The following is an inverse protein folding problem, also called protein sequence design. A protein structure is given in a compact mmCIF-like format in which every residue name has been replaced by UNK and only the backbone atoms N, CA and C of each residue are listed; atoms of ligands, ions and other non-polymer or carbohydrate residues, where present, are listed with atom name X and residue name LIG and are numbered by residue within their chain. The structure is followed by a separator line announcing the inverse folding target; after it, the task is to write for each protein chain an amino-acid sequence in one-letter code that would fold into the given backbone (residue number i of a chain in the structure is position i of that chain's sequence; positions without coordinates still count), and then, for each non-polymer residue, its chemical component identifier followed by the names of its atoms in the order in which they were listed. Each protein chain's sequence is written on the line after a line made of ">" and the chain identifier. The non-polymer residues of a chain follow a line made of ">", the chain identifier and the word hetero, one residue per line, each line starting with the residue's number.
data_IF_522459689146
#
_entry.id   IF_522459689146
#
_cell.length_a   1.000
_cell.length_b   1.000
_cell.length_c   1.000
_cell.angle_alpha   90.00
_cell.angle_beta   90.00
_cell.angle_gamma   90.00
#
_symmetry.space_group_name_H-M   'P 1'
#
loop_
_entity.id
_entity.type
_entity.pdbx_description
1 polymer ?
#
# COMPACT_ATOMS: atom_id res chain seq x y z
N UNK A 1 43.61 -9.74 16.85
CA UNK A 1 43.08 -8.50 15.55
C UNK A 1 42.33 -9.55 14.70
N UNK A 2 42.63 -10.71 14.06
CA UNK A 2 41.99 -11.82 13.47
C UNK A 2 41.13 -11.90 13.92
N UNK A 3 41.21 -12.75 14.99
CA UNK A 3 39.92 -13.01 15.63
C UNK A 3 38.50 -11.84 15.91
N UNK A 4 38.78 -10.93 16.13
CA UNK A 4 38.07 -9.59 16.13
C UNK A 4 37.50 -9.16 14.92
N UNK A 5 38.13 -9.03 13.82
CA UNK A 5 37.89 -9.15 11.93
C UNK A 5 36.86 -10.13 11.98
N UNK A 6 36.97 -11.20 12.20
CA UNK A 6 36.09 -12.51 11.31
C UNK A 6 34.56 -12.27 12.71
N UNK A 7 34.79 -11.97 13.69
CA UNK A 7 33.54 -11.78 14.54
C UNK A 7 32.56 -10.56 14.49
N UNK A 8 33.55 -9.48 14.04
CA UNK A 8 32.42 -8.24 13.67
C UNK A 8 31.80 -8.83 11.87
N UNK A 9 32.74 -9.33 11.39
CA UNK A 9 31.99 -9.89 9.83
C UNK A 9 31.36 -10.33 10.41
N UNK A 10 31.33 -11.55 10.84
CA UNK A 10 30.13 -12.76 11.59
C UNK A 10 28.80 -11.73 11.76
N UNK A 11 28.57 -10.94 12.40
CA UNK A 11 27.91 -10.25 12.66
C UNK A 11 27.21 -8.91 11.84
N UNK A 12 27.87 -8.60 10.84
CA UNK A 12 27.33 -7.64 10.10
C UNK A 12 26.61 -8.91 8.90
N UNK A 13 27.10 -9.42 8.61
CA UNK A 13 26.99 -10.83 7.29
C UNK A 13 25.69 -10.94 7.78
N UNK A 14 25.15 -11.36 9.06
CA UNK A 14 23.96 -12.24 9.98
C UNK A 14 23.29 -10.67 9.67
N UNK A 15 23.18 -9.43 10.01
CA UNK A 15 22.47 -8.62 10.08
C UNK A 15 21.71 -8.26 8.81
N UNK A 16 22.71 -8.13 7.81
CA UNK A 16 22.12 -8.05 6.23
C UNK A 16 21.80 -9.32 5.87
N UNK A 17 21.80 -10.60 6.31
CA UNK A 17 21.28 -11.83 5.45
C UNK A 17 20.10 -11.36 6.07
N UNK A 18 20.08 -11.29 7.48
CA UNK A 18 18.26 -11.14 7.97
C UNK A 18 17.82 -10.06 7.42
N UNK A 19 17.88 -8.93 6.83
CA UNK A 19 17.71 -7.57 6.43
C UNK A 19 17.09 -8.25 4.52
N UNK A 20 17.76 -8.94 4.51
CA UNK A 20 17.39 -9.32 2.87
C UNK A 20 16.27 -10.25 2.75
N UNK A 21 16.35 -11.10 4.23
CA UNK A 21 15.30 -12.09 4.06
C UNK A 21 14.41 -11.18 4.60
N UNK A 22 13.67 -10.48 5.18
CA UNK A 22 12.54 -9.89 5.72
C UNK A 22 12.29 -9.17 4.26
N UNK A 23 12.98 -8.29 3.56
CA UNK A 23 13.00 -7.67 1.88
C UNK A 23 12.28 -8.76 1.18
N UNK A 24 12.99 -9.72 0.97
CA UNK A 24 12.53 -11.05 0.24
C UNK A 24 10.76 -11.11 0.31
N UNK A 25 10.75 -11.69 1.57
CA UNK A 25 9.42 -11.70 1.95
C UNK A 25 8.74 -10.75 2.17
N UNK A 26 8.41 -9.74 2.46
CA UNK A 26 7.90 -8.06 1.89
C UNK A 26 7.70 -8.11 0.37
N UNK A 27 8.77 -8.22 -0.02
CA UNK A 27 8.07 -8.16 -1.87
C UNK A 27 7.25 -9.33 -2.45
N UNK A 28 7.23 -10.48 -1.89
CA UNK A 28 6.54 -11.50 -2.06
C UNK A 28 4.72 -11.18 -1.86
N UNK A 29 5.21 -10.88 -0.52
CA UNK A 29 3.50 -10.05 0.08
C UNK A 29 3.35 -8.94 -0.74
N UNK A 30 4.01 -7.88 -1.08
CA UNK A 30 3.53 -6.76 -1.89
C UNK A 30 3.09 -7.59 -2.97
N UNK A 31 3.65 -8.27 -3.81
CA UNK A 31 3.25 -8.72 -5.17
C UNK A 31 1.78 -9.44 -5.25
N UNK A 32 1.73 -10.08 -3.63
CA UNK A 32 0.32 -10.89 -3.72
C UNK A 32 -0.13 -9.87 -3.50
N UNK A 33 -0.34 -8.81 -2.29
CA UNK A 33 -1.15 -7.86 -2.01
C UNK A 33 -1.84 -7.22 -3.55
N UNK A 34 -0.31 -6.56 -4.09
CA UNK A 34 -1.26 -6.00 -5.61
C UNK A 34 -1.76 -6.76 -6.56
N UNK A 35 -1.64 -7.76 -6.75
CA UNK A 35 -2.93 -8.40 -7.15
C UNK A 35 -4.04 -8.15 -7.07
N UNK A 36 -4.02 -8.84 -5.65
CA UNK A 36 -5.63 -8.53 -4.86
C UNK A 36 -6.16 -7.42 -5.21
N UNK A 37 -5.51 -6.42 -4.71
CA UNK A 37 -6.06 -5.07 -4.95
C UNK A 37 -6.16 -4.57 -6.34
N UNK A 38 -5.49 -4.92 -7.32
CA UNK A 38 -5.65 -4.84 -8.82
C UNK A 38 -7.17 -5.12 -9.10
N UNK A 39 -7.21 -6.74 -9.03
CA UNK A 39 -8.77 -7.25 -9.07
C UNK A 39 -9.91 -6.56 -8.59
N UNK A 40 -9.85 -5.97 -7.19
CA UNK A 40 -10.41 -5.61 -7.19
C UNK A 40 -11.33 -4.14 -7.36
N UNK A 41 -10.14 -3.65 -8.09
CA UNK A 41 -9.83 -2.23 -8.56
C UNK A 41 -10.43 -2.30 -10.25
N UNK A 42 -10.18 -3.09 -10.97
CA UNK A 42 -10.60 -3.47 -12.31
C UNK A 42 -12.31 -4.10 -12.02
N UNK A 43 -12.91 -4.68 -10.65
CA UNK A 43 -14.29 -4.75 -10.80
C UNK A 43 -14.97 -3.75 -10.62
N UNK A 44 -14.65 -2.71 -9.76
CA UNK A 44 -14.88 -1.57 -9.43
C UNK A 44 -14.65 0.04 -10.10
N UNK A 45 -13.48 0.07 -10.86
CA UNK A 45 -13.00 0.98 -12.16
C UNK A 45 -14.64 1.18 -12.99
N UNK A 46 -15.45 0.05 -13.92
CA UNK A 46 -16.33 0.49 -14.20
C UNK A 46 -17.55 1.13 -13.82
N UNK A 47 -17.57 1.28 -12.37
CA UNK A 47 -18.81 2.37 -11.88
C UNK A 47 -18.01 3.50 -11.81
N UNK A 48 -17.00 3.94 -12.23
CA UNK A 48 -16.50 5.43 -12.46
C UNK A 48 -16.57 5.85 -14.09
N UNK A 49 -17.54 4.71 -15.08
CA UNK A 49 -17.75 5.03 -15.78
C UNK A 49 -18.85 5.12 -16.45
N UNK A 50 -19.76 5.86 -17.27
CA UNK A 50 -21.06 5.70 -17.80
C UNK A 50 -21.54 4.26 -18.00
N UNK A 51 -22.44 3.63 -17.61
CA UNK A 51 -22.96 2.16 -18.11
C UNK A 51 -23.66 2.41 -19.25
N UNK A 52 -23.46 2.06 -20.33
CA UNK A 52 -24.18 2.28 -21.72
C UNK A 52 -25.35 1.25 -21.43
N UNK A 53 -25.03 0.17 -20.86
CA UNK A 53 -25.98 -0.54 -20.38
C UNK A 53 -27.56 -0.36 -19.53
N UNK A 54 -27.18 0.99 -18.73
CA UNK A 54 -28.32 1.20 -18.32
C UNK A 54 -28.88 2.91 -19.16
N UNK A 55 -27.93 3.33 -19.64
CA UNK A 55 -28.14 4.51 -20.69
C UNK A 55 -29.15 3.71 -21.90
N UNK A 56 -28.96 3.05 -22.11
CA UNK A 56 -29.84 1.95 -23.59
C UNK A 56 -31.28 1.71 -22.62
N UNK A 57 -31.08 1.10 -21.90
CA UNK A 57 -32.52 0.86 -20.76
C UNK A 57 -33.39 2.21 -20.38
N UNK A 58 -32.45 3.25 -20.12
CA UNK A 58 -33.08 4.72 -19.75
C UNK A 58 -33.99 4.55 -21.44
N UNK A 59 -32.95 4.82 -22.31
CA UNK A 59 -33.45 5.30 -23.57
C UNK A 59 -34.72 4.54 -24.04
N UNK A 60 -34.83 3.07 -23.95
CA UNK A 60 -35.64 2.02 -24.10
C UNK A 60 -37.12 2.84 -23.55
N UNK A 61 -37.15 2.71 -21.67
CA UNK A 61 -38.13 3.46 -21.26
C UNK A 61 -38.66 4.30 -22.25
N UNK A 62 -37.74 5.43 -22.46
CA UNK A 62 -37.91 6.84 -22.37
C UNK A 62 -38.66 7.24 -24.10
N UNK A 63 -38.40 5.78 -24.98
CA UNK A 63 -38.63 5.61 -26.47
C UNK A 63 -40.18 5.19 -26.18
N UNK A 64 -40.59 4.33 -25.09
CA UNK A 64 -41.92 3.42 -25.12
C UNK A 64 -43.05 4.50 -24.47
N UNK A 65 -42.53 5.78 -23.44
CA UNK A 65 -42.87 6.82 -22.89
C UNK A 65 -43.60 7.87 -23.72
N UNK A 66 -42.85 7.59 -24.89
CA UNK A 66 -42.89 8.85 -26.13
C UNK A 66 -44.31 8.86 -26.65
N UNK A 67 -45.63 9.53 -26.56
CA UNK A 67 -46.34 9.84 -27.48
C UNK A 67 -46.08 10.95 -28.04
N UNK A 68 -46.61 10.26 -29.34
CA UNK A 68 -46.80 10.89 -30.57
C UNK A 68 -47.80 11.52 -31.11
N UNK A 69 -48.01 13.20 -31.47
CA UNK A 69 -49.30 13.53 -31.83
C UNK A 69 -48.65 14.05 -33.41
N UNK A 70 -50.02 13.64 -33.78
CA UNK A 70 -50.17 14.15 -35.23
C UNK A 70 -50.62 15.50 -35.94
N UNK A 71 -49.62 16.62 -35.90
CA UNK A 71 -50.05 18.08 -36.39
C UNK A 71 -49.38 18.17 -37.56
N UNK A 72 -50.59 19.00 -38.50
CA UNK A 72 -49.91 19.16 -40.13
C UNK A 72 -49.36 18.33 -40.78
N UNK A 73 -49.65 17.18 -40.91
CA UNK A 73 -49.28 16.21 -41.47
C UNK A 73 -48.19 15.15 -41.46
N UNK A 74 -47.37 15.53 -39.68
CA UNK A 74 -46.44 15.69 -39.28
C UNK A 74 -46.38 15.22 -37.66
N UNK A 75 -45.89 13.59 -37.77
CA UNK A 75 -45.76 12.99 -36.37
C UNK A 75 -44.72 13.80 -35.98
N UNK A 76 -45.18 14.45 -34.43
CA UNK A 76 -44.29 15.11 -33.67
C UNK A 76 -44.30 14.85 -32.36
N UNK A 77 -43.17 14.17 -31.54
CA UNK A 77 -43.33 14.05 -29.81
C UNK A 77 -43.77 14.91 -29.38
N UNK A 78 -44.68 14.94 -28.08
CA UNK A 78 -45.42 15.71 -27.57
C UNK A 78 -44.61 16.22 -26.24
N UNK A 79 -43.24 16.07 -26.11
CA UNK A 79 -42.65 16.87 -25.40
C UNK A 79 -41.33 16.26 -25.56
N UNK A 80 -39.85 17.20 -26.07
CA UNK A 80 -38.85 17.36 -26.63
C UNK A 80 -37.94 16.42 -25.48
N UNK A 81 -37.33 15.75 -26.22
CA UNK A 81 -36.23 15.27 -25.25
C UNK A 81 -35.30 16.34 -24.47
N UNK A 82 -35.27 15.85 -23.17
CA UNK A 82 -34.38 16.70 -22.42
C UNK A 82 -33.05 16.03 -22.04
N UNK A 83 -32.05 17.09 -22.10
CA UNK A 83 -30.33 16.37 -22.97
C UNK A 83 -30.45 15.95 -21.52
N UNK A 84 -29.34 14.94 -22.10
CA UNK A 84 -28.68 13.30 -20.68
C UNK A 84 -27.87 14.35 -20.28
N UNK A 85 -28.16 14.31 -18.48
CA UNK A 85 -27.37 15.07 -17.25
C UNK A 85 -26.40 14.36 -17.62
N UNK A 86 -24.69 15.24 -17.57
CA UNK A 86 -24.21 14.88 -17.65
C UNK A 86 -23.90 13.65 -16.31
N UNK A 87 -22.85 12.38 -16.92
CA UNK A 87 -22.84 11.56 -16.09
C UNK A 87 -21.85 12.06 -14.61
N UNK A 88 -22.40 11.39 -13.61
CA UNK A 88 -21.57 11.82 -12.38
C UNK A 88 -21.11 10.58 -11.72
N UNK A 89 -20.04 10.72 -11.30
CA UNK A 89 -19.84 9.32 -10.80
C UNK A 89 -20.27 9.27 -9.33
N UNK A 90 -21.02 7.97 -8.24
CA UNK A 90 -21.38 8.07 -7.41
C UNK A 90 -20.16 8.37 -6.47
N UNK A 91 -20.64 8.83 -5.34
CA UNK A 91 -19.34 9.56 -4.07
C UNK A 91 -18.68 8.47 -3.79
N UNK A 92 -19.72 7.29 -3.35
CA UNK A 92 -18.85 5.99 -2.96
C UNK A 92 -17.72 5.01 -3.71
N UNK A 93 -17.77 5.16 -5.05
CA UNK A 93 -17.34 4.44 -5.74
C UNK A 93 -15.75 5.80 -6.07
N UNK A 94 -15.93 7.01 -6.21
CA UNK A 94 -14.68 7.49 -6.01
C UNK A 94 -13.80 7.43 -4.42
N UNK A 95 -14.57 7.39 -3.68
CA UNK A 95 -13.80 7.04 -2.09
C UNK A 95 -12.70 5.73 -2.26
N UNK A 96 -14.00 4.46 -2.88
CA UNK A 96 -13.29 3.09 -2.80
C UNK A 96 -12.19 3.22 -3.57
N UNK A 97 -12.57 3.19 -4.54
CA UNK A 97 -11.57 3.84 -5.98
C UNK A 97 -10.29 4.27 -5.26
N UNK A 98 -10.57 5.44 -4.86
CA UNK A 98 -9.33 6.13 -4.79
C UNK A 98 -7.95 5.96 -3.41
N UNK A 99 -9.13 5.32 -2.55
CA UNK A 99 -8.15 4.71 -1.41
C UNK A 99 -7.46 3.30 -1.85
N UNK A 100 -8.26 2.56 -2.94
CA UNK A 100 -7.26 1.04 -3.51
C UNK A 100 -6.63 1.54 -4.61
N UNK A 101 -6.18 2.73 -5.10
CA UNK A 101 -5.25 3.32 -5.99
C UNK A 101 -3.97 4.18 -5.06
N UNK A 102 -4.50 4.08 -4.32
CA UNK A 102 -3.55 4.64 -3.03
C UNK A 102 -2.75 3.81 -2.28
N UNK A 103 -3.64 2.68 -1.61
CA UNK A 103 -2.95 1.52 -1.04
C UNK A 103 -1.74 0.70 -2.30
N UNK A 104 -2.59 0.80 -3.67
CA UNK A 104 -1.84 -0.30 -4.80
C UNK A 104 -0.37 0.93 -4.64
N UNK A 105 -0.67 2.31 -5.07
CA UNK A 105 0.77 2.93 -5.23
C UNK A 105 1.85 2.58 -3.88
N UNK A 106 1.38 2.85 -2.88
CA UNK A 106 2.17 2.89 -1.59
C UNK A 106 2.89 1.46 -1.57
N UNK A 107 2.03 0.16 -1.68
CA UNK A 107 2.80 -1.02 -1.58
C UNK A 107 3.66 -1.03 -2.64
N UNK A 108 3.35 -1.03 -4.29
CA UNK A 108 4.23 -1.06 -5.55
C UNK A 108 5.99 -0.19 -5.02
N UNK A 109 5.50 1.29 -4.31
CA UNK A 109 6.49 2.08 -3.90
C UNK A 109 7.63 1.26 -2.89
N UNK A 110 6.81 0.98 -2.28
CA UNK A 110 7.27 -0.25 -0.86
C UNK A 110 8.19 -1.27 -1.30
N UNK A 111 7.66 -1.89 -2.40
CA UNK A 111 8.64 -2.82 -3.20
C UNK A 111 9.97 -2.32 -3.70
N UNK A 112 9.60 -1.18 -4.29
CA UNK A 112 10.54 -0.69 -5.54
C UNK A 112 11.83 -0.13 -4.66
N UNK A 113 11.29 1.01 -2.91
CA UNK A 113 12.48 0.63 -1.99
C UNK A 113 13.08 0.10 -1.44
N UNK A 114 12.27 -1.43 -1.41
CA UNK A 114 12.91 -2.61 -0.76
C UNK A 114 13.72 -3.56 -1.93
N UNK A 115 13.63 -3.51 -2.88
CA UNK A 115 14.86 -3.70 -4.20
C UNK A 115 15.51 -2.82 -4.04
N UNK A 116 15.50 -1.71 -4.28
CA UNK A 116 16.86 -0.90 -3.80
C UNK A 116 17.74 -0.46 -2.47
N UNK A 117 17.07 -1.62 -1.63
CA UNK A 117 17.88 -1.64 -0.06
C UNK A 117 18.38 -2.76 -0.52
N UNK A 118 17.79 -3.92 -1.02
CA UNK A 118 18.47 -5.12 -1.08
C UNK A 118 19.43 -4.62 -2.37
N UNK A 119 19.42 -4.31 -3.27
CA UNK A 119 20.48 -4.25 -4.36
C UNK A 119 21.82 -2.97 -3.38
N UNK A 120 21.81 -2.56 -2.74
CA UNK A 120 22.76 -1.72 -1.93
C UNK A 120 23.42 -2.84 -0.79
N UNK A 121 22.26 -3.58 -0.18
CA UNK A 121 23.03 -4.75 0.63
C UNK A 121 23.65 -5.88 0.10
N UNK A 122 23.46 -6.42 -1.14
CA UNK A 122 24.02 -6.88 -1.97
C UNK A 122 25.36 -6.52 -2.27
N UNK A 123 25.74 -5.47 -3.24
CA UNK A 123 26.85 -4.48 -3.26
C UNK A 123 27.81 -4.49 -1.92
N UNK A 124 27.39 -3.88 -0.89
CA UNK A 124 28.20 -4.19 0.48
C UNK A 124 28.62 -5.39 0.73
N UNK A 125 27.40 -6.80 0.18
CA UNK A 125 28.48 -8.05 0.83
C UNK A 125 29.48 -8.26 -0.41
N UNK A 126 29.03 -7.88 -1.93
CA UNK A 126 29.73 -8.60 -3.09
C UNK A 126 31.54 -8.93 -3.14
N UNK A 127 32.15 -8.48 -1.67
CA UNK A 127 33.07 -8.23 -2.37
C UNK A 127 34.60 -9.02 -1.83
N UNK A 128 34.59 -10.16 -2.12
CA UNK A 128 35.75 -10.89 -1.98
C UNK A 128 37.33 -10.11 -2.48
N UNK A 129 37.58 -10.40 -0.95
CA UNK A 129 39.08 -9.47 -0.66
C UNK A 129 39.87 -10.47 -0.12
N UNK A 130 41.44 -10.41 -1.34
CA UNK A 130 42.42 -11.10 -0.57
C UNK A 130 43.11 -11.06 0.72
N UNK A 131 43.13 -9.24 1.03
CA UNK A 131 44.06 -9.34 2.22
C UNK A 131 42.40 -9.02 3.58
N UNK A 132 43.33 -9.51 4.80
CA UNK A 132 42.21 -8.78 5.99
C UNK A 132 42.17 -7.59 6.49
N UNK A 133 43.16 -6.58 5.93
CA UNK A 133 43.48 -5.29 6.21
C UNK A 133 42.53 -4.50 5.58
N UNK A 134 42.77 -4.87 4.33
CA UNK A 134 42.16 -3.85 3.01
C UNK A 134 40.72 -4.06 3.15
N UNK A 135 40.63 -5.07 3.72
CA UNK A 135 38.38 -5.89 3.80
C UNK A 135 38.14 -4.70 5.08
N UNK A 136 39.19 -4.50 6.20
CA UNK A 136 39.00 -3.64 7.08
C UNK A 136 38.47 -2.17 6.86
N UNK A 137 39.21 -1.97 5.77
CA UNK A 137 39.75 -0.27 5.47
C UNK A 137 38.39 0.20 4.47
N UNK A 138 38.37 -1.12 3.41
CA UNK A 138 37.51 -0.26 2.77
C UNK A 138 35.73 -0.61 3.41
N UNK A 139 35.46 -1.53 4.33
CA UNK A 139 34.80 -1.45 5.07
C UNK A 139 34.49 -0.10 5.94
N UNK A 140 35.48 0.51 6.56
CA UNK A 140 35.61 1.29 7.22
C UNK A 140 35.01 3.09 6.38
N UNK A 141 35.62 2.96 5.22
CA UNK A 141 35.17 3.40 4.26
C UNK A 141 33.81 4.10 4.17
N UNK A 142 32.90 2.85 3.62
CA UNK A 142 31.69 2.44 3.74
C UNK A 142 30.72 2.44 4.50
N UNK A 143 30.83 2.06 5.65
CA UNK A 143 29.99 1.75 6.80
C UNK A 143 29.54 3.23 7.26
N UNK A 144 29.80 4.61 7.44
CA UNK A 144 29.81 5.70 7.50
C UNK A 144 28.78 6.38 6.07
N UNK A 145 29.13 5.68 5.17
CA UNK A 145 28.35 5.82 4.04
C UNK A 145 26.89 5.08 4.03
N UNK A 146 26.32 3.95 4.38
CA UNK A 146 25.49 3.04 4.87
C UNK A 146 24.32 4.16 6.19
N UNK A 147 25.18 4.30 7.42
CA UNK A 147 24.76 5.05 8.44
C UNK A 147 24.18 7.03 7.83
N UNK A 148 24.84 7.24 6.93
CA UNK A 148 24.96 8.68 6.33
C UNK A 148 23.61 8.74 5.60
N UNK A 149 23.19 7.53 4.68
CA UNK A 149 22.55 7.23 3.69
C UNK A 149 21.46 6.69 4.30
N UNK A 150 21.38 6.16 5.64
CA UNK A 150 20.44 5.91 6.61
C UNK A 150 19.61 4.81 5.56
N UNK A 151 20.38 3.44 4.91
CA UNK A 151 20.25 2.20 4.34
C UNK A 151 19.14 1.65 5.30
N UNK A 152 19.63 1.18 6.37
CA UNK A 152 18.82 0.13 7.78
C UNK A 152 18.21 0.82 8.21
N UNK A 153 17.44 2.37 8.46
CA UNK A 153 16.33 3.28 8.51
C UNK A 153 15.41 3.39 7.66
N UNK A 154 15.53 3.14 6.27
CA UNK A 154 14.96 2.73 5.40
C UNK A 154 14.36 1.69 5.58
N UNK A 155 14.97 0.71 5.12
CA UNK A 155 14.46 -0.89 5.23
C UNK A 155 13.29 -1.28 6.38
N UNK A 156 14.15 -0.25 7.70
CA UNK A 156 12.96 0.03 9.05
C UNK A 156 11.46 0.12 8.72
N UNK A 157 11.13 1.06 7.68
CA UNK A 157 10.16 1.86 6.90
C UNK A 157 9.21 1.24 6.32
N UNK A 158 10.11 0.23 5.49
CA UNK A 158 9.07 -1.02 4.56
C UNK A 158 7.67 -1.39 5.18
N UNK A 159 8.32 -2.28 6.23
CA UNK A 159 7.12 -2.98 7.01
C UNK A 159 5.72 -2.21 7.16
N UNK A 160 5.64 -0.69 8.01
CA UNK A 160 5.35 -0.47 7.88
C UNK A 160 4.27 0.99 6.90
N UNK A 161 5.18 1.10 5.60
CA UNK A 161 4.22 1.27 4.39
C UNK A 161 3.50 0.35 4.06
N UNK A 162 3.85 -0.99 4.11
CA UNK A 162 3.00 -1.91 3.78
C UNK A 162 2.12 -2.27 4.56
N UNK A 163 1.94 -1.80 6.02
CA UNK A 163 0.70 -1.78 6.59
C UNK A 163 -0.46 -0.99 6.88
N UNK A 164 0.34 0.45 6.19
CA UNK A 164 -0.97 1.56 5.88
C UNK A 164 -1.66 1.16 4.38
N UNK A 165 -0.79 0.35 3.37
CA UNK A 165 -1.46 0.21 2.43
C UNK A 165 -2.66 -1.14 2.57
N UNK A 166 -2.00 -1.53 3.40
CA UNK A 166 -3.32 -2.71 3.81
C UNK A 166 -4.82 -2.20 4.77
N UNK A 167 -3.65 -1.38 5.29
CA UNK A 167 -5.22 -0.23 5.92
C UNK A 167 -6.12 0.46 5.14
N UNK A 168 -5.30 0.93 4.27
CA UNK A 168 -6.30 1.78 3.20
C UNK A 168 -7.26 1.04 2.44
N UNK A 169 -6.67 -0.65 1.94
CA UNK A 169 -7.18 -1.41 1.70
C UNK A 169 -8.65 -2.17 1.94
N UNK A 170 -8.49 -2.28 3.41
CA UNK A 170 -9.43 -2.90 4.37
C UNK A 170 -10.49 -1.56 4.54
N UNK A 171 -9.95 -0.54 4.51
CA UNK A 171 -10.92 1.16 4.18
C UNK A 171 -12.02 0.74 3.21
N UNK A 172 -11.57 0.79 2.17
CA UNK A 172 -11.83 0.69 1.20
C UNK A 172 -12.70 -0.31 1.20
N UNK A 173 -12.57 -1.34 1.35
CA UNK A 173 -13.32 -2.90 1.32
C UNK A 173 -14.33 -2.18 2.17
N UNK A 174 -14.94 -2.03 3.82
CA UNK A 174 -15.79 -1.90 4.50
C UNK A 174 -16.50 -0.60 4.02
N UNK A 175 -16.30 0.55 2.93
CA UNK A 175 -16.91 1.60 2.11
C UNK A 175 -17.62 0.61 0.96
N UNK A 176 -16.87 -0.01 0.44
CA UNK A 176 -17.33 -0.34 -0.71
C UNK A 176 -18.17 -1.74 -0.24
N UNK A 177 -18.49 -3.17 0.55
CA UNK A 177 -19.24 -3.77 1.28
C UNK A 177 -20.39 -2.93 1.58
N UNK A 178 -20.10 -2.03 2.38
CA UNK A 178 -21.82 -0.77 3.00
C UNK A 178 -22.23 -0.39 1.58
N UNK A 179 -21.40 0.07 0.67
CA UNK A 179 -22.48 0.53 -0.59
C UNK A 179 -23.16 -0.51 -1.24
N UNK A 180 -22.90 -1.79 -1.22
CA UNK A 180 -23.51 -2.56 -2.14
C UNK A 180 -24.04 -3.47 -1.34
N UNK A 181 -24.24 -3.87 -0.50
CA UNK A 181 -25.32 -4.55 0.59
C UNK A 181 -24.43 -4.79 2.29
N UNK A 182 -25.86 -3.92 2.84
CA UNK A 182 -25.52 -3.91 3.90
C UNK A 182 -25.36 -5.03 5.28
N UNK A 183 -25.47 -5.83 4.89
CA UNK A 183 -25.33 -7.21 5.52
C UNK A 183 -23.96 -7.52 5.66
N UNK A 184 -23.46 -7.68 4.24
CA UNK A 184 -22.05 -8.08 3.99
C UNK A 184 -21.13 -6.89 4.42
N UNK A 185 -21.70 -5.48 4.88
CA UNK A 185 -20.79 -4.51 5.62
C UNK A 185 -20.90 -4.65 6.68
N UNK A 186 -21.88 -5.35 7.62
CA UNK A 186 -22.22 -5.60 9.25
C UNK A 186 -21.04 -6.72 9.35
N UNK A 187 -20.92 -7.58 8.58
CA UNK A 187 -19.91 -8.82 8.79
C UNK A 187 -18.64 -7.83 8.27
N UNK A 188 -18.51 -7.80 7.51
CA UNK A 188 -16.75 -7.18 7.63
C UNK A 188 -16.21 -6.31 8.26
N UNK A 189 -17.05 -5.21 9.04
CA UNK A 189 -16.32 -4.09 9.88
C UNK A 189 -15.51 -4.61 11.42
N UNK A 190 -16.38 -5.76 11.64
CA UNK A 190 -15.90 -6.55 12.68
C UNK A 190 -14.26 -7.35 12.71
N UNK A 191 -14.29 -7.88 11.29
CA UNK A 191 -12.79 -8.30 10.96
C UNK A 191 -12.22 -7.51 10.77
N UNK A 192 -12.14 -6.12 10.06
CA UNK A 192 -11.50 -5.22 9.69
C UNK A 192 -10.87 -4.38 11.09
N UNK A 193 -12.30 -4.02 11.71
CA UNK A 193 -11.74 -3.42 13.22
C UNK A 193 -11.09 -4.16 14.39
N UNK A 194 -11.16 -5.45 14.65
CA UNK A 194 -10.04 -6.80 15.11
C UNK A 194 -8.97 -6.85 14.46
N UNK A 195 -8.69 -6.70 13.32
CA UNK A 195 -7.35 -6.75 12.83
C UNK A 195 -6.69 -5.34 12.89
N UNK A 196 -7.78 -3.94 12.88
CA UNK A 196 -6.85 -2.74 13.07
C UNK A 196 -6.32 -2.36 14.70
N UNK A 197 -7.46 -2.94 15.16
CA UNK A 197 -7.09 -3.06 17.06
C UNK A 197 -5.92 -3.55 17.49
N UNK A 198 -5.53 -4.91 16.54
CA UNK A 198 -4.61 -5.84 16.93
C UNK A 198 -3.16 -5.06 16.07
N UNK A 199 -2.93 -4.43 15.02
CA UNK A 199 -2.17 -3.86 14.63
C UNK A 199 -1.99 -2.52 15.00
N UNK A 200 -2.50 -1.65 15.83
CA UNK A 200 -2.50 -0.52 16.83
C UNK A 200 -2.09 -1.25 18.41
N UNK A 201 -2.60 -1.81 18.60
CA UNK A 201 -2.54 -3.11 20.20
C UNK A 201 -0.36 -2.89 19.83
N UNK A 202 0.10 -3.60 18.93
CA UNK A 202 1.02 -3.70 18.20
C UNK A 202 2.02 -2.86 18.39
N UNK A 203 1.69 -1.86 17.44
CA UNK A 203 2.38 -0.79 17.47
C UNK A 203 2.19 0.01 18.48
N UNK A 204 1.90 0.31 19.73
CA UNK A 204 1.37 0.92 20.47
C UNK A 204 2.91 0.49 21.88
N UNK A 205 2.25 -1.18 21.63
CA UNK A 205 3.02 -1.81 22.36
C UNK A 205 4.00 -1.68 23.38
N UNK A 206 5.22 -0.86 21.88
CA UNK A 206 6.76 -0.41 22.49
C UNK A 206 6.49 0.62 22.88
N UNK A 207 5.50 1.66 23.20
CA UNK A 207 5.61 2.83 23.86
C UNK A 207 5.41 2.57 25.09
N UNK A 208 4.65 1.90 25.81
CA UNK A 208 3.95 1.57 26.72
C UNK A 208 5.00 0.58 27.83
N UNK A 209 5.76 -0.32 27.22
CA UNK A 209 6.34 -1.71 27.97
C UNK A 209 8.05 -1.03 27.39
N UNK A 210 8.77 -0.91 28.12
CA UNK A 210 10.35 -1.05 27.54
C UNK A 210 10.96 -2.57 27.38
N UNK A 211 9.84 -3.53 28.00
CA UNK A 211 10.35 -4.77 27.44
C UNK A 211 9.87 -5.30 26.89
N UNK A 212 8.76 -5.02 25.57
CA UNK A 212 8.09 -5.85 24.46
C UNK A 212 9.21 -5.69 23.40
N UNK A 213 8.54 -7.34 22.92
CA UNK A 213 9.59 -7.87 22.51
C UNK A 213 9.83 -7.18 20.54
N UNK A 214 8.25 -6.73 20.16
CA UNK A 214 8.31 -5.53 19.26
C UNK A 214 8.93 -4.51 19.35
N UNK A 215 9.97 -4.40 18.78
CA UNK A 215 11.28 -3.11 18.54
C UNK A 215 10.81 -2.58 17.10
N UNK A 216 9.78 -1.55 17.20
CA UNK A 216 9.67 -0.72 16.38
C UNK A 216 10.91 0.12 15.74
N UNK A 217 11.54 -0.26 14.91
CA UNK A 217 12.98 0.41 14.59
C UNK A 217 12.51 1.68 14.62
N UNK A 218 11.80 2.46 13.98
CA UNK A 218 10.91 3.88 13.93
C UNK A 218 11.25 4.46 15.53
N UNK A 219 10.79 4.33 16.36
CA UNK A 219 10.78 4.12 17.62
C UNK A 219 12.20 4.41 18.19
N UNK A 220 13.47 3.81 18.08
CA UNK A 220 14.46 3.93 18.50
C UNK A 220 14.96 5.12 17.59
N UNK A 221 14.64 5.35 16.55
CA UNK A 221 15.00 6.55 15.63
C UNK A 221 14.33 8.04 16.18
N UNK A 222 13.29 8.14 16.63
CA UNK A 222 12.57 8.84 16.89
C UNK A 222 12.99 9.37 18.47
N UNK A 223 13.26 8.10 19.31
CA UNK A 223 13.71 8.50 20.67
C UNK A 223 15.07 9.15 20.80
N UNK A 224 15.56 8.74 19.68
CA UNK A 224 16.97 9.41 19.64
C UNK A 224 16.84 11.11 19.27
N UNK A 225 16.08 11.04 18.28
CA UNK A 225 15.92 12.87 18.20
C UNK A 225 15.08 13.58 19.28
N UNK A 226 14.86 12.68 20.22
CA UNK A 226 13.95 13.59 21.46
C UNK A 226 15.07 13.28 22.18
N UNK A 227 16.26 12.71 22.33
CA UNK A 227 17.38 13.00 23.46
C UNK A 227 18.23 13.99 22.64
N UNK A 228 17.97 14.54 21.60
CA UNK A 228 19.39 15.33 20.99
C UNK A 228 18.75 17.26 21.86
N UNK A 229 17.68 17.01 21.89
CA UNK A 229 17.03 18.01 22.07
C UNK A 229 16.34 18.20 23.50
N UNK A 230 17.12 17.34 24.55
CA UNK A 230 17.18 17.38 25.99
C UNK A 230 18.87 17.48 26.24
#
# INVERSE_FOLDING_TARGET
>A
WQTMVKTVREVDMQKVADTKEDIDTLLVFSGLFSAVVTTFVVATYPSLQPDNSDEIVFLLRQSVAQNYTFNNGVLRPMVPFPPDPPFEAPVWALRVNGLWFASLIISLSTASFGMLVKQWLIEYLAMEWISPQEQLRARQYRHPGLEDWKVFEIAAVLPLLLHISLGLFFLGLCFYNSAENEIVGRSTFPLVAGWAFFALLTMVAPLVTPRCPYKVTLLKAALRVGRRHV
#
